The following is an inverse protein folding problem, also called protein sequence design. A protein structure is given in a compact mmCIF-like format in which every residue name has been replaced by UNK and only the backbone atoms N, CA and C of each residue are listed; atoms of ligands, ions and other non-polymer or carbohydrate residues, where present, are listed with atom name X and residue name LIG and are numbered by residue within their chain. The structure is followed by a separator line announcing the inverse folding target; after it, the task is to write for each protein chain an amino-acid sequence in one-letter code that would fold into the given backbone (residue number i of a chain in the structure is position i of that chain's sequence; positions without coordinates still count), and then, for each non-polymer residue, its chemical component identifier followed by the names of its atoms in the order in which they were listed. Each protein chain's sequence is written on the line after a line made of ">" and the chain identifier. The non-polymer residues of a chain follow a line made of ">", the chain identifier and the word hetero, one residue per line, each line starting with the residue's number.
data_IF_744520160077
#
_entry.id   IF_744520160077
#
_cell.length_a   1.000
_cell.length_b   1.000
_cell.length_c   1.000
_cell.angle_alpha   90.00
_cell.angle_beta   90.00
_cell.angle_gamma   90.00
#
_symmetry.space_group_name_H-M   'P 1'
#
loop_
_entity.id
_entity.type
_entity.pdbx_description
1 polymer ?
#
# COMPACT_ATOMS: atom_id res chain seq x y z
N UNK A 1 -7.82 16.56 10.10
CA UNK A 1 -7.95 15.54 9.36
C UNK A 1 -6.65 15.23 8.15
N UNK A 2 -6.01 14.15 7.93
CA UNK A 2 -4.64 14.28 6.43
C UNK A 2 -5.22 13.61 5.85
N UNK A 3 -5.41 14.01 4.83
CA UNK A 3 -5.50 12.98 3.37
C UNK A 3 -4.21 13.26 2.84
N UNK A 4 -3.91 11.87 1.94
CA UNK A 4 -2.60 11.84 1.14
C UNK A 4 -2.51 11.26 0.10
N UNK A 5 -2.43 12.21 -0.91
CA UNK A 5 -1.92 11.92 -2.05
C UNK A 5 -1.11 12.52 -3.16
N UNK A 6 -0.50 11.89 -4.33
CA UNK A 6 0.58 11.63 -5.65
C UNK A 6 1.48 10.53 -4.56
N UNK A 7 2.35 10.22 -5.09
CA UNK A 7 3.54 9.58 -4.83
C UNK A 7 3.03 8.11 -4.35
N UNK A 8 1.94 7.36 -4.40
CA UNK A 8 1.07 6.97 -3.96
C UNK A 8 1.25 5.28 -4.90
N UNK A 9 2.35 4.69 -5.12
CA UNK A 9 2.21 4.05 -6.06
C UNK A 9 2.19 2.57 -6.25
N UNK A 10 1.72 2.09 -4.85
CA UNK A 10 1.79 0.36 -4.36
C UNK A 10 1.29 0.35 -3.01
N UNK A 11 1.08 -1.02 -2.62
CA UNK A 11 0.06 -1.06 -1.33
C UNK A 11 0.90 -0.78 0.13
N UNK A 12 2.05 -1.01 -0.18
CA UNK A 12 3.05 -0.95 1.15
C UNK A 12 3.42 1.26 1.01
N UNK A 13 3.17 1.95 -0.44
CA UNK A 13 3.13 3.18 0.27
C UNK A 13 1.65 3.81 1.10
N UNK A 14 0.40 3.00 0.68
CA UNK A 14 -0.43 3.24 1.13
C UNK A 14 -0.27 3.17 2.62
N UNK A 15 -0.17 1.95 3.21
CA UNK A 15 0.36 1.28 4.51
C UNK A 15 1.37 2.35 5.39
N UNK A 16 2.13 2.78 4.85
CA UNK A 16 2.80 4.01 5.03
C UNK A 16 2.18 5.37 5.52
N UNK A 17 1.58 5.49 4.53
CA UNK A 17 0.73 6.67 4.85
C UNK A 17 -0.50 6.63 6.10
N UNK A 18 -1.33 5.34 5.87
CA UNK A 18 -1.80 5.22 6.96
C UNK A 18 -1.57 5.36 8.80
N UNK A 19 0.06 4.29 8.56
CA UNK A 19 0.42 4.32 9.78
C UNK A 19 1.17 6.13 10.23
N UNK A 20 0.89 6.89 9.45
CA UNK A 20 1.50 7.99 9.86
C UNK A 20 0.50 9.11 9.86
N UNK A 21 -1.03 8.20 9.78
CA UNK A 21 -1.83 8.89 9.95
C UNK A 21 -3.03 9.49 9.52
N UNK A 22 -2.91 9.29 8.20
CA UNK A 22 -3.80 9.60 7.43
C UNK A 22 -5.15 8.96 7.29
N UNK A 23 -5.66 9.81 7.00
CA UNK A 23 -7.36 9.04 6.80
C UNK A 23 -7.43 8.52 5.81
N UNK A 24 -7.35 8.88 4.57
CA UNK A 24 -7.50 8.33 3.13
C UNK A 24 -6.30 8.58 2.58
N UNK A 25 -6.07 7.79 1.33
CA UNK A 25 -5.04 7.95 0.28
C UNK A 25 -5.83 8.18 -0.79
N UNK A 26 -5.47 8.68 -1.79
CA UNK A 26 -5.78 9.43 -3.26
C UNK A 26 -4.92 8.70 -4.26
N UNK A 27 -5.24 8.45 -4.89
CA UNK A 27 -4.35 6.99 -6.20
C UNK A 27 -5.01 7.97 -7.78
N UNK A 28 -5.53 9.66 -7.55
CA UNK A 28 -5.52 9.89 -8.92
C UNK A 28 -4.65 9.79 -9.94
N UNK A 29 -3.41 9.66 -9.51
CA UNK A 29 -2.19 10.37 -10.31
C UNK A 29 -1.98 8.50 -11.37
N UNK A 30 -1.44 7.85 -10.25
CA UNK A 30 -1.16 6.05 -10.23
C UNK A 30 -2.80 5.94 -11.39
N UNK A 31 -3.80 5.86 -11.23
CA UNK A 31 -4.84 5.45 -11.75
C UNK A 31 -5.00 6.19 -13.00
N UNK A 32 -4.62 7.10 -13.43
CA UNK A 32 -4.50 7.81 -14.39
C UNK A 32 -3.32 7.33 -15.22
N UNK A 33 -2.28 7.17 -14.97
CA UNK A 33 -0.89 5.99 -15.93
C UNK A 33 -1.51 4.69 -15.92
N UNK A 34 -2.33 4.33 -14.77
CA UNK A 34 -2.85 2.74 -15.52
C UNK A 34 -3.73 2.75 -16.83
N UNK A 35 -4.24 3.29 -16.88
CA UNK A 35 -5.23 4.03 -17.58
C UNK A 35 -4.80 3.99 -19.21
N UNK A 36 -3.56 4.80 -18.99
CA UNK A 36 -3.32 5.00 -20.14
C UNK A 36 -2.11 4.17 -20.67
N UNK A 37 -1.84 3.38 -19.97
CA UNK A 37 -0.75 1.90 -20.62
C UNK A 37 -1.45 0.55 -20.54
N UNK A 38 -2.38 0.71 -19.57
CA UNK A 38 -2.90 -0.96 -20.18
C UNK A 38 -4.52 -0.68 -20.20
N UNK A 39 -5.30 -2.20 -20.51
CA UNK A 39 -6.40 -2.07 -21.07
C UNK A 39 -7.41 -2.12 -19.54
N UNK A 40 -8.68 -2.17 -19.71
CA UNK A 40 -9.54 -2.25 -18.55
C UNK A 40 -9.10 -3.34 -17.61
N UNK A 41 -8.95 -4.39 -18.29
CA UNK A 41 -9.06 -5.95 -17.70
C UNK A 41 -7.87 -5.46 -16.74
N UNK A 42 -6.59 -5.42 -17.63
CA UNK A 42 -5.40 -5.28 -16.56
C UNK A 42 -5.29 -4.28 -15.71
N UNK A 43 -6.15 -3.20 -15.53
CA UNK A 43 -6.40 -2.76 -14.57
C UNK A 43 -7.06 -2.76 -13.62
N UNK A 44 -7.94 -3.58 -13.91
CA UNK A 44 -8.68 -4.35 -13.16
C UNK A 44 -8.45 -5.95 -12.17
N UNK A 45 -7.36 -6.05 -12.99
CA UNK A 45 -6.10 -7.01 -12.36
C UNK A 45 -5.29 -6.46 -11.22
N UNK A 46 -5.14 -5.78 -11.59
CA UNK A 46 -4.02 -4.72 -10.91
C UNK A 46 -4.31 -4.54 -9.59
N UNK A 47 -5.11 -3.84 -9.84
CA UNK A 47 -5.96 -3.11 -8.64
C UNK A 47 -6.85 -4.03 -7.72
N UNK A 48 -6.70 -5.19 -8.09
CA UNK A 48 -7.10 -6.65 -7.45
C UNK A 48 -6.21 -6.83 -6.37
N UNK A 49 -4.68 -7.36 -7.15
CA UNK A 49 -4.00 -7.52 -6.89
C UNK A 49 -3.78 -6.28 -5.64
N UNK A 50 -3.56 -5.44 -5.65
CA UNK A 50 -3.15 -4.37 -4.84
C UNK A 50 -3.88 -4.56 -3.58
N UNK A 51 -5.20 -4.80 -3.83
CA UNK A 51 -5.95 -5.09 -2.63
C UNK A 51 -5.84 -6.00 -1.80
N UNK A 52 -5.51 -7.23 -2.41
CA UNK A 52 -4.89 -8.53 -1.90
C UNK A 52 -3.64 -8.37 -1.40
N UNK A 53 -2.29 -7.89 -1.62
CA UNK A 53 -1.22 -7.36 -1.03
C UNK A 53 -1.71 -6.27 0.34
N UNK A 54 -2.55 -5.20 -0.10
CA UNK A 54 -2.75 -4.78 1.46
C UNK A 54 -3.36 -5.67 2.47
N UNK A 55 -4.16 -6.37 2.23
CA UNK A 55 -4.81 -7.17 2.91
C UNK A 55 -3.59 -8.29 3.96
N UNK A 56 -2.44 -8.77 2.87
CA UNK A 56 -1.32 -9.14 3.26
C UNK A 56 -0.77 -8.81 4.12
N UNK A 57 -0.55 -7.66 3.89
CA UNK A 57 0.26 -6.39 4.65
C UNK A 57 -0.15 -6.16 6.48
N UNK A 58 -1.82 -5.91 5.96
CA UNK A 58 -2.62 -5.36 7.60
C UNK A 58 -2.33 -6.93 8.04
N UNK A 59 -2.29 -8.44 7.88
CA UNK A 59 -2.42 -9.56 8.75
C UNK A 59 -1.09 -9.21 9.36
N UNK A 60 0.03 -9.34 8.34
CA UNK A 60 1.48 -9.30 8.73
C UNK A 60 1.86 -7.92 10.10
N UNK A 61 0.68 -6.90 10.55
CA UNK A 61 0.88 -6.08 10.92
C UNK A 61 -0.32 -6.76 12.13
N UNK A 62 -0.74 -7.21 11.98
CA UNK A 62 -1.77 -7.68 13.27
C UNK A 62 -3.32 -6.82 13.08
N UNK A 63 -3.60 -6.42 11.80
CA UNK A 63 -4.67 -5.11 11.57
C UNK A 63 -5.79 -5.74 11.22
N UNK A 64 -7.01 -5.71 11.20
CA UNK A 64 -8.08 -6.22 10.99
C UNK A 64 -9.29 -4.30 10.13
N UNK A 65 -8.03 -3.70 10.13
CA UNK A 65 -9.19 -2.19 9.61
C UNK A 65 -8.03 -1.19 9.65
N UNK A 66 -8.51 -0.44 9.06
CA UNK A 66 -7.99 1.01 8.69
C UNK A 66 -7.87 1.77 10.02
N UNK A 67 -8.47 1.97 10.97
CA UNK A 67 -8.21 2.31 12.73
C UNK A 67 -7.32 1.47 12.97
N UNK A 68 -7.24 0.13 13.11
CA UNK A 68 -5.85 -0.27 13.78
C UNK A 68 -4.76 -0.23 13.13
N UNK A 69 -4.67 -0.12 11.77
CA UNK A 69 -3.28 0.39 11.03
C UNK A 69 -2.74 1.84 11.36
N UNK A 70 -3.76 2.53 11.65
CA UNK A 70 -3.58 3.89 12.04
C UNK A 70 -2.76 4.06 13.26
N UNK A 71 -2.92 3.05 14.01
CA UNK A 71 -2.28 2.58 15.58
C UNK A 71 -1.17 2.00 15.70
N UNK A 72 -0.57 1.28 14.44
CA UNK A 72 0.60 0.85 13.97
C UNK A 72 1.93 1.37 14.69
N UNK A 73 2.95 1.27 15.58
CA UNK A 73 4.32 2.05 15.42
C UNK A 73 4.81 1.81 14.16
N UNK A 74 5.44 3.07 14.25
CA UNK A 74 6.29 3.28 12.16
C UNK A 74 7.16 2.22 12.61
N UNK A 75 7.99 1.83 13.81
CA UNK A 75 9.16 1.02 13.60
C UNK A 75 8.45 -0.37 13.26
N UNK A 76 7.41 -0.97 13.70
CA UNK A 76 6.83 -1.53 13.03
C UNK A 76 6.75 -2.24 11.35
N UNK A 77 6.18 -1.24 11.03
CA UNK A 77 6.17 -0.72 9.02
C UNK A 77 7.67 -0.55 8.58
N UNK A 78 8.39 0.10 9.51
CA UNK A 78 9.41 0.23 8.81
C UNK A 78 10.81 -1.44 8.85
N UNK A 79 10.50 -1.62 9.59
CA UNK A 79 11.06 -3.65 9.74
C UNK A 79 10.31 -4.24 8.14
N UNK A 80 8.85 -3.99 8.55
CA UNK A 80 8.48 -5.50 7.56
C UNK A 80 8.76 -5.09 6.22
N UNK A 81 8.59 -3.30 5.67
CA UNK A 81 9.78 -2.81 4.76
C UNK A 81 11.12 -3.34 4.32
N UNK A 82 11.41 -3.59 5.31
CA UNK A 82 12.97 -3.79 5.35
C UNK A 82 13.51 -5.34 4.85
N UNK A 83 12.45 -5.65 5.76
CA UNK A 83 12.62 -7.25 5.63
C UNK A 83 11.96 -7.66 4.08
N UNK A 84 10.73 -6.84 3.55
CA UNK A 84 10.33 -7.30 1.65
C UNK A 84 11.39 -7.03 1.11
N UNK A 85 12.14 -5.78 0.86
CA UNK A 85 12.94 -5.32 0.63
C UNK A 85 14.33 -5.77 0.20
N UNK A 86 14.58 -6.85 1.64
CA UNK A 86 15.85 -7.89 1.90
C UNK A 86 15.04 -9.59 0.60
N UNK A 87 14.35 -9.49 0.43
CA UNK A 87 13.76 -10.54 0.19
C UNK A 87 13.70 -10.54 -1.54
N UNK A 88 13.33 -9.03 -1.88
CA UNK A 88 13.58 -8.97 -3.32
C UNK A 88 14.85 -9.20 -3.68
N UNK A 89 15.43 -8.88 -3.00
CA UNK A 89 16.65 -8.65 -3.15
C UNK A 89 17.64 -10.50 -2.87
N UNK A 90 17.23 -11.07 -2.56
CA UNK A 90 17.68 -12.76 -2.57
C UNK A 90 16.89 -13.35 -3.62
N UNK A 91 15.71 -12.91 -3.95
CA UNK A 91 15.10 -13.62 -5.11
C UNK A 91 15.93 -13.00 -6.11
N UNK A 92 16.28 -11.63 -6.49
CA UNK A 92 17.35 -11.26 -7.70
C UNK A 92 18.65 -11.92 -7.62
#
# INVERSE_FOLDING_TARGET
>A
DILVSGGVRQPLDMVKAFVLGAKAVGLSRTMLELIETHSVDEVITIVNSWKEDLRLIMCALGCQNLRELRQVPYLLYRRLREAQGQLNNEIR
#
